data_IF_987391085565
#
_entry.id   IF_987391085565
#
_cell.length_a   1.000
_cell.length_b   1.000
_cell.length_c   1.000
_cell.angle_alpha   90.00
_cell.angle_beta   90.00
_cell.angle_gamma   90.00
#
_symmetry.space_group_name_H-M   'P 1'
#
loop_
_entity.id
_entity.type
_entity.pdbx_description
1 polymer ?
#
# COMPACT_ATOMS: atom_id res chain seq x y z
N UNK A 1 14.65 -0.49 3.12
CA UNK A 1 15.90 -0.11 3.54
C UNK A 1 16.08 1.27 3.12
N UNK A 2 16.29 1.58 1.17
CA UNK A 2 16.50 2.87 0.76
C UNK A 2 15.13 4.00 0.85
N UNK A 3 13.91 3.27 0.97
CA UNK A 3 12.90 4.25 0.79
C UNK A 3 12.92 5.15 2.33
N UNK A 4 13.71 3.96 3.36
CA UNK A 4 13.65 4.20 4.83
C UNK A 4 14.95 5.53 4.93
N UNK A 5 15.61 5.40 4.54
CA UNK A 5 17.21 6.54 4.85
C UNK A 5 16.51 7.56 3.73
N UNK A 6 16.34 7.21 2.76
CA UNK A 6 16.31 8.52 1.65
C UNK A 6 14.68 8.95 2.47
N UNK A 7 13.39 8.92 2.64
CA UNK A 7 12.41 9.24 3.43
C UNK A 7 12.82 9.96 5.14
N UNK A 8 13.97 9.35 5.15
CA UNK A 8 14.40 10.22 6.91
C UNK A 8 15.31 10.96 6.44
N UNK A 9 15.80 11.27 5.75
CA UNK A 9 17.38 12.38 5.33
C UNK A 9 16.01 13.45 4.96
N UNK A 10 15.10 12.87 3.77
CA UNK A 10 13.75 14.20 3.44
C UNK A 10 13.28 15.08 4.89
N UNK A 11 12.92 13.56 5.70
CA UNK A 11 11.93 14.26 6.82
C UNK A 11 12.67 15.02 7.39
N UNK A 12 14.02 14.89 7.94
CA UNK A 12 14.54 16.11 8.72
C UNK A 12 14.95 17.18 8.33
N UNK A 13 15.72 17.13 6.93
CA UNK A 13 15.82 18.33 6.27
C UNK A 13 14.48 19.15 6.21
N UNK A 14 13.26 18.76 6.04
CA UNK A 14 11.88 19.41 5.90
C UNK A 14 11.69 20.01 7.19
N UNK A 15 12.04 19.31 8.41
CA UNK A 15 11.80 19.55 10.27
C UNK A 15 13.04 20.73 10.02
N UNK A 16 14.42 20.93 9.64
CA UNK A 16 15.46 21.74 9.88
C UNK A 16 15.07 23.00 9.01
N UNK A 17 14.25 23.42 8.01
CA UNK A 17 13.98 24.25 7.34
C UNK A 17 12.46 24.66 8.08
N UNK A 18 11.79 24.24 9.09
CA UNK A 18 10.63 24.86 9.91
C UNK A 18 9.65 23.62 9.70
N UNK A 19 9.22 23.29 8.39
CA UNK A 19 8.36 22.48 8.54
C UNK A 19 7.56 21.35 9.61
N UNK A 20 6.02 21.50 10.06
CA UNK A 20 5.59 20.58 10.30
C UNK A 20 5.66 18.73 9.61
N UNK A 21 6.61 18.28 9.73
CA UNK A 21 6.56 16.98 8.67
C UNK A 21 6.55 15.75 9.59
N UNK A 22 5.49 14.49 9.06
CA UNK A 22 5.38 13.23 9.55
C UNK A 22 5.36 12.12 9.05
N UNK A 23 6.49 11.34 9.19
CA UNK A 23 6.55 9.76 8.32
C UNK A 23 6.18 8.97 8.57
N UNK A 24 5.56 8.63 7.47
CA UNK A 24 4.73 7.23 7.51
C UNK A 24 5.57 6.00 6.76
N UNK A 25 4.76 5.13 7.47
CA UNK A 25 5.88 4.14 7.23
C UNK A 25 5.06 3.32 6.21
N UNK A 26 3.46 3.60 5.68
CA UNK A 26 2.47 2.43 4.94
C UNK A 26 3.11 1.21 4.68
N UNK A 27 2.31 0.35 5.81
CA UNK A 27 2.81 -1.10 5.42
C UNK A 27 1.42 -1.89 4.71
N UNK A 28 2.54 -2.67 3.86
CA UNK A 28 1.63 -3.68 3.27
C UNK A 28 1.36 -5.06 4.29
N UNK A 29 -0.16 -4.85 4.76
CA UNK A 29 -0.59 -4.94 5.94
C UNK A 29 -2.02 -6.32 5.21
N UNK A 30 -2.71 -5.56 4.08
CA UNK A 30 -3.89 -6.48 3.39
C UNK A 30 -3.97 -6.98 2.44
N UNK A 31 -2.79 -7.64 1.82
CA UNK A 31 -3.01 -8.37 1.15
C UNK A 31 -2.77 -9.56 0.91
N UNK A 32 -2.68 -10.57 -0.14
CA UNK A 32 -2.13 -11.98 -0.11
C UNK A 32 -1.12 -12.63 0.98
N UNK A 33 -0.36 -11.62 0.36
CA UNK A 33 0.57 -11.87 1.60
C UNK A 33 0.44 -12.74 3.20
N UNK A 34 -0.64 -11.85 3.44
CA UNK A 34 -1.16 -12.18 5.01
C UNK A 34 -2.05 -13.77 4.32
N UNK A 35 -2.73 -13.93 3.80
CA UNK A 35 -3.43 -15.08 2.81
C UNK A 35 -2.44 -16.24 2.96
N UNK A 36 -1.35 -16.12 2.73
CA UNK A 36 -0.25 -16.77 2.25
C UNK A 36 0.25 -17.53 3.63
N UNK A 37 0.53 -16.71 4.51
CA UNK A 37 1.40 -16.98 5.92
C UNK A 37 -0.03 -17.59 6.46
N UNK A 38 -0.93 -17.31 6.61
CA UNK A 38 -2.02 -18.33 6.99
C UNK A 38 -2.34 -19.50 6.24
N UNK A 39 -2.12 -19.94 5.44
CA UNK A 39 -2.49 -20.95 4.47
C UNK A 39 -1.34 -22.19 4.75
N UNK A 40 -0.04 -21.49 4.62
CA UNK A 40 1.21 -22.25 5.23
C UNK A 40 1.00 -22.70 6.61
N UNK A 41 0.63 -21.84 7.80
CA UNK A 41 0.35 -21.88 9.35
C UNK A 41 -1.10 -23.60 9.03
N UNK A 42 -1.92 -23.63 8.34
CA UNK A 42 -2.84 -24.67 8.18
C UNK A 42 -1.94 -25.97 7.63
N UNK A 43 -1.16 -25.62 6.43
CA UNK A 43 -0.48 -27.10 5.99
C UNK A 43 0.50 -27.64 6.92
N UNK A 44 1.42 -26.16 7.43
CA UNK A 44 2.35 -27.38 8.90
C UNK A 44 1.17 -27.59 10.11
N UNK A 45 -0.26 -27.49 10.06
CA UNK A 45 -0.66 -28.16 11.19
C UNK A 45 -0.38 -26.89 13.02
N UNK A 46 0.42 -26.27 12.33
CA UNK A 46 0.17 -24.85 13.63
C UNK A 46 -0.94 -24.82 14.52
N UNK A 47 -1.52 -25.35 15.45
CA UNK A 47 -2.31 -25.21 16.31
C UNK A 47 -2.04 -23.33 17.52
N UNK A 48 -0.93 -22.81 17.13
CA UNK A 48 -0.73 -21.97 17.84
C UNK A 48 -0.43 -20.40 17.10
N UNK A 49 -0.11 -19.32 17.42
CA UNK A 49 0.50 -18.29 17.00
C UNK A 49 2.02 -18.65 16.45
N UNK A 50 2.33 -18.06 15.43
CA UNK A 50 3.77 -17.91 14.81
C UNK A 50 4.88 -17.15 15.38
N UNK A 51 5.50 -17.17 15.78
CA UNK A 51 7.05 -16.28 16.22
C UNK A 51 7.40 -15.68 15.08
N UNK A 52 8.75 -14.36 15.35
CA UNK A 52 8.80 -13.57 13.92
C UNK A 52 9.68 -15.04 13.70
N UNK A 53 10.62 -15.77 14.00
CA UNK A 53 11.71 -16.74 13.27
C UNK A 53 10.93 -16.96 12.35
N UNK A 54 9.64 -17.65 12.82
CA UNK A 54 8.77 -18.44 11.61
C UNK A 54 8.43 -17.98 10.56
N UNK A 55 7.84 -16.98 11.16
CA UNK A 55 7.24 -16.04 9.82
C UNK A 55 8.25 -15.67 8.54
N UNK A 56 9.66 -15.40 9.13
CA UNK A 56 10.47 -15.44 8.28
C UNK A 56 10.66 -16.73 7.27
N UNK A 57 10.40 -17.71 7.70
CA UNK A 57 10.63 -19.13 7.33
C UNK A 57 9.26 -19.60 6.44
N UNK A 58 8.01 -19.29 7.10
CA UNK A 58 6.14 -19.47 6.86
C UNK A 58 6.34 -18.72 5.51
N UNK A 59 6.52 -17.30 4.99
CA UNK A 59 6.00 -16.20 4.25
C UNK A 59 7.12 -16.66 3.08
N UNK A 60 8.34 -17.13 3.33
CA UNK A 60 9.49 -17.48 1.65
C UNK A 60 8.50 -18.24 0.63
N UNK A 61 8.91 -19.44 2.18
CA UNK A 61 8.10 -20.71 1.68
C UNK A 61 6.34 -20.55 1.18
N UNK A 62 5.76 -20.17 1.46
CA UNK A 62 4.53 -19.71 1.08
C UNK A 62 4.52 -18.93 0.07
N UNK A 63 5.16 -18.22 -0.51
CA UNK A 63 5.19 -17.36 -1.53
C UNK A 63 6.12 -18.06 -2.79
N UNK A 64 6.76 -19.00 -2.56
CA UNK A 64 7.78 -19.80 -3.53
C UNK A 64 6.39 -20.77 -3.98
N UNK A 65 5.57 -21.54 -3.30
CA UNK A 65 4.41 -22.40 -3.12
C UNK A 65 3.53 -21.85 -4.05
N UNK A 66 2.97 -20.67 -3.71
CA UNK A 66 1.70 -19.45 -4.80
C UNK A 66 2.41 -19.33 -5.98
N UNK A 67 3.35 -19.90 -6.53
CA UNK A 67 3.67 -19.44 -7.60
C UNK A 67 3.67 -20.81 -8.41
N UNK A 68 3.55 -22.03 -8.51
CA UNK A 68 3.99 -23.16 -8.66
C UNK A 68 2.63 -24.06 -8.69
N UNK A 69 1.94 -23.74 -7.32
CA UNK A 69 0.89 -24.59 -7.01
C UNK A 69 -0.80 -23.54 -7.11
N UNK A 70 -1.19 -23.74 -8.08
CA UNK A 70 -2.80 -22.69 -8.04
C UNK A 70 -3.46 -23.01 -7.02
N UNK A 71 -4.26 -24.06 -6.79
CA UNK A 71 -4.77 -24.81 -5.88
C UNK A 71 -4.22 -24.33 -4.33
N UNK A 72 -3.13 -24.27 -4.26
CA UNK A 72 -2.43 -23.47 -3.04
C UNK A 72 -3.08 -22.45 -2.70
N UNK A 73 -2.58 -21.33 -4.03
CA UNK A 73 -2.58 -20.07 -4.64
C UNK A 73 -4.55 -19.40 -4.09
N UNK A 74 -5.05 -20.23 -4.59
CA UNK A 74 -6.55 -20.10 -4.50
C UNK A 74 -7.16 -20.37 -3.03
N UNK A 75 -6.53 -21.27 -2.63
CA UNK A 75 -7.01 -21.36 -0.89
C UNK A 75 -6.58 -19.76 -0.09
N UNK A 76 -5.23 -19.41 -0.52
CA UNK A 76 -4.43 -18.05 0.17
C UNK A 76 -5.42 -17.10 0.09
N UNK A 77 -6.17 -17.06 -1.48
CA UNK A 77 -7.01 -15.86 -1.77
C UNK A 77 -7.83 -16.02 -1.43
N UNK A 78 -8.79 -17.31 -0.89
CA UNK A 78 -10.06 -17.51 0.01
C UNK A 78 -9.44 -16.60 1.20
N UNK A 79 -8.75 -17.52 2.02
CA UNK A 79 -8.25 -16.61 3.32
C UNK A 79 -7.82 -15.23 3.31
N UNK A 80 -7.56 -14.65 2.44
CA UNK A 80 -7.20 -13.06 2.53
C UNK A 80 -8.77 -12.38 1.83
N UNK A 81 -9.45 -13.20 0.86
CA UNK A 81 -10.92 -12.97 1.09
C UNK A 81 -11.86 -12.65 2.98
N UNK A 82 -11.69 -14.00 3.39
CA UNK A 82 -12.46 -13.73 4.60
C UNK A 82 -11.74 -12.82 4.96
N UNK A 83 -10.42 -12.77 5.51
CA UNK A 83 -9.80 -12.13 6.32
C UNK A 83 -10.49 -10.27 6.00
N UNK A 84 -10.38 -9.93 5.04
CA UNK A 84 -11.21 -8.67 4.42
C UNK A 84 -12.23 -8.72 5.25
N UNK A 85 -13.08 -9.70 4.77
CA UNK A 85 -14.84 -9.79 5.29
C UNK A 85 -15.34 -9.89 6.53
N UNK A 86 -13.89 -9.06 7.32
CA UNK A 86 -14.32 -9.50 8.60
C UNK A 86 -14.33 -11.00 9.98
N UNK A 87 -13.40 -11.76 8.61
CA UNK A 87 -13.47 -13.43 10.05
C UNK A 87 -12.21 -13.13 10.87
N UNK A 88 -13.33 -13.10 12.19
CA UNK A 88 -12.67 -13.56 13.51
C UNK A 88 -11.55 -13.93 13.65
N UNK A 89 -11.40 -15.44 13.40
CA UNK A 89 -10.44 -15.98 13.52
C UNK A 89 -9.16 -15.53 12.48
N UNK A 90 -9.20 -15.20 11.13
CA UNK A 90 -8.29 -14.70 10.78
C UNK A 90 -8.21 -13.15 11.06
N UNK A 91 -8.70 -12.40 11.48
CA UNK A 91 -7.95 -10.83 12.11
C UNK A 91 -7.77 -11.17 13.42
N UNK A 92 -7.75 -12.48 14.43
CA UNK A 92 -7.30 -12.42 15.14
C UNK A 92 -5.48 -12.84 14.67
N UNK A 93 -5.55 -13.92 14.13
CA UNK A 93 -4.24 -13.86 13.44
C UNK A 93 -3.32 -13.02 12.50
N UNK A 94 -3.88 -12.41 11.93
CA UNK A 94 -3.53 -11.08 10.98
C UNK A 94 -2.75 -10.14 12.38
N UNK A 95 -3.84 -9.79 13.35
CA UNK A 95 -3.03 -8.70 14.41
C UNK A 95 -2.20 -9.40 14.93
N UNK A 96 -2.07 -10.66 15.46
CA UNK A 96 -0.78 -11.35 16.22
C UNK A 96 0.35 -10.79 15.06
N UNK A 97 0.07 -11.14 13.83
CA UNK A 97 0.98 -10.70 13.05
C UNK A 97 1.76 -9.51 12.61
N UNK A 98 0.20 -8.74 12.75
CA UNK A 98 1.01 -7.13 13.06
C UNK A 98 1.72 -6.71 14.24
N UNK A 99 1.11 -6.81 15.31
CA UNK A 99 1.83 -7.15 16.41
C UNK A 99 3.83 -7.08 16.57
N UNK A 100 4.17 -8.36 15.93
CA UNK A 100 5.51 -9.09 16.45
C UNK A 100 6.08 -8.01 15.38
N UNK A 101 5.50 -8.02 14.06
CA UNK A 101 5.91 -7.31 12.57
C UNK A 101 6.60 -6.10 12.87
N UNK A 102 5.96 -5.23 13.39
CA UNK A 102 5.15 -3.66 14.11
C UNK A 102 6.71 -3.76 15.29
N UNK A 103 6.78 -4.27 15.83
CA UNK A 103 7.49 -4.50 17.45
C UNK A 103 9.02 -4.82 16.29
N UNK A 104 9.46 -5.54 15.42
CA UNK A 104 10.86 -5.66 15.08
C UNK A 104 11.05 -4.51 13.97
N UNK A 105 10.39 -3.64 13.32
CA UNK A 105 10.33 -2.97 12.37
C UNK A 105 10.73 -2.22 13.35
N UNK A 106 10.02 -1.38 14.11
CA UNK A 106 10.98 -0.55 15.13
C UNK A 106 11.92 -0.54 15.88
N UNK A 107 12.42 -1.66 16.32
CA UNK A 107 13.63 -2.49 16.83
C UNK A 107 14.78 -2.17 15.48
N UNK A 108 14.16 -2.01 14.13
CA UNK A 108 15.44 -2.23 13.32
C UNK A 108 15.58 -0.57 12.85
N UNK A 109 14.47 0.06 12.45
CA UNK A 109 14.90 1.17 11.79
C UNK A 109 15.28 2.06 13.39
N UNK A 110 15.55 1.55 14.79
CA UNK A 110 15.87 2.22 15.63
C UNK A 110 17.13 2.38 15.66
N UNK A 111 17.87 1.51 15.21
CA UNK A 111 19.87 0.90 14.74
C UNK A 111 19.90 1.38 13.82
N UNK A 112 19.00 2.44 13.01
CA UNK A 112 19.33 2.63 11.59
C UNK A 112 19.14 4.78 12.07
N UNK A 113 18.61 4.92 13.04
CA UNK A 113 18.44 6.32 13.66
C UNK A 113 17.17 6.77 12.82
N UNK A 114 16.34 5.32 12.48
CA UNK A 114 15.09 6.30 11.38
C UNK A 114 13.60 6.16 12.21
N UNK A 115 12.69 7.26 12.07
CA UNK A 115 11.23 6.77 12.82
C UNK A 115 10.40 7.30 12.01
N UNK A 116 9.01 7.20 12.48
CA UNK A 116 7.90 7.42 11.61
C UNK A 116 7.00 8.16 13.18
N UNK A 117 6.10 8.52 12.41
CA UNK A 117 4.91 9.15 13.56
C UNK A 117 3.70 8.54 12.98
N UNK A 118 3.73 8.07 11.74
CA UNK A 118 2.24 7.21 11.32
C UNK A 118 2.74 5.55 11.29
N UNK A 119 2.33 5.01 11.81
CA UNK A 119 2.20 3.40 12.00
C UNK A 119 1.05 2.99 11.48
N UNK A 120 0.82 3.78 10.60
CA UNK A 120 -0.78 3.20 9.55
C UNK A 120 -0.34 1.72 8.02
N UNK A 121 -0.96 1.34 7.92
CA UNK A 121 -0.91 0.47 6.62
C UNK A 121 -1.85 0.63 5.57
N UNK A 122 -1.99 -0.31 4.67
CA UNK A 122 -3.18 -0.71 3.40
C UNK A 122 -4.61 -0.66 4.20
N UNK A 123 -4.58 -1.62 5.41
CA UNK A 123 -6.18 -1.83 6.35
C UNK A 123 -6.12 -0.68 6.41
N UNK A 124 -5.71 0.40 7.03
CA UNK A 124 -6.23 1.31 7.94
C UNK A 124 -6.94 2.69 6.70
N UNK A 125 -6.82 2.45 5.66
CA UNK A 125 -7.65 3.10 4.02
C UNK A 125 -8.74 2.08 3.74
N UNK A 126 -9.20 1.16 4.19
CA UNK A 126 -10.16 0.15 3.98
C UNK A 126 -11.54 0.78 4.48
N UNK A 127 -11.88 1.39 4.97
CA UNK A 127 -13.10 2.24 5.51
C UNK A 127 -13.46 3.24 4.36
N UNK A 128 -11.98 3.45 3.87
CA UNK A 128 -12.36 5.04 3.18
C UNK A 128 -12.77 4.49 2.07
N UNK A 129 -12.72 3.82 1.07
CA UNK A 129 -12.85 2.89 -0.33
C UNK A 129 -14.05 3.10 -0.45
N UNK A 130 -15.06 2.13 -0.03
CA UNK A 130 -16.45 2.53 -0.22
C UNK A 130 -16.88 3.68 -0.24
N UNK A 131 -16.92 4.98 0.67
CA UNK A 131 -17.14 6.01 0.38
C UNK A 131 -16.68 6.74 -0.65
N UNK A 132 -15.56 6.48 -0.75
CA UNK A 132 -14.58 7.60 -1.78
C UNK A 132 -14.84 7.12 -3.40
N UNK A 133 -15.47 5.61 -3.42
CA UNK A 133 -16.07 4.85 -4.80
C UNK A 133 -17.04 5.85 -5.01
N UNK A 134 -18.03 5.48 -4.12
CA UNK A 134 -19.30 5.76 -4.20
C UNK A 134 -19.87 7.34 -4.50
N UNK A 135 -18.34 8.26 -4.12
CA UNK A 135 -18.37 9.54 -4.01
C UNK A 135 -17.96 10.08 -5.86
N UNK A 136 -17.12 9.57 -6.27
CA UNK A 136 -16.49 9.68 -7.57
C UNK A 136 -17.50 8.76 -8.18
N UNK A 137 -18.44 8.10 -8.40
CA UNK A 137 -19.49 7.73 -9.24
C UNK A 137 -20.88 8.68 -9.71
N UNK A 138 -21.10 9.33 -7.84
CA UNK A 138 -22.18 9.90 -7.91
C UNK A 138 -21.69 11.61 -8.42
N UNK A 139 -20.25 11.58 -8.85
CA UNK A 139 -19.86 13.48 -9.12
C UNK A 139 -19.42 13.11 -10.12
N UNK A 140 -19.59 12.08 -10.89
CA UNK A 140 -18.86 11.63 -12.58
C UNK A 140 -17.99 11.85 -12.76
N UNK A 141 -16.81 11.45 -11.46
CA UNK A 141 -15.54 11.50 -11.69
C UNK A 141 -15.55 10.57 -12.47
N UNK A 142 -15.62 9.03 -12.01
CA UNK A 142 -15.06 7.92 -12.43
C UNK A 142 -16.58 7.50 -13.05
N UNK A 143 -16.21 6.33 -14.31
CA UNK A 143 -17.37 5.77 -15.33
C UNK A 143 -16.88 3.88 -15.27
N UNK A 144 -18.14 3.46 -15.85
CA UNK A 144 -17.47 2.42 -16.36
C UNK A 144 -16.85 1.92 -17.93
N UNK A 145 -16.02 1.19 -17.76
CA UNK A 145 -15.20 0.49 -19.00
C UNK A 145 -14.76 -0.95 -19.02
N UNK A 146 -15.62 -1.32 -20.20
CA UNK A 146 -15.00 -2.71 -20.03
C UNK A 146 -15.44 -3.61 -18.73
N UNK A 147 -16.74 -2.77 -17.78
CA UNK A 147 -16.80 -3.51 -16.42
C UNK A 147 -16.22 -2.94 -15.47
N UNK A 148 -14.64 -2.60 -15.83
CA UNK A 148 -13.53 -1.90 -14.66
C UNK A 148 -14.37 -0.41 -14.63
N UNK A 149 -14.23 0.08 -13.20
CA UNK A 149 -14.26 1.20 -12.95
C UNK A 149 -13.23 2.21 -12.88
N UNK A 150 -13.04 3.61 -14.10
CA UNK A 150 -12.24 4.14 -14.22
C UNK A 150 -12.05 5.56 -14.30
N UNK A 151 -11.29 6.44 -14.01
CA UNK A 151 -11.02 7.90 -14.36
C UNK A 151 -9.71 8.21 -15.25
N UNK A 152 -10.79 9.03 -15.99
CA UNK A 152 -9.45 9.63 -17.10
C UNK A 152 -8.83 10.52 -16.41
N UNK A 153 -7.48 10.65 -16.46
CA UNK A 153 -5.86 11.05 -15.80
C UNK A 153 -5.34 11.74 -17.18
N UNK A 154 -5.35 11.58 -18.53
CA UNK A 154 -4.29 12.33 -19.71
C UNK A 154 -4.76 13.52 -19.45
N UNK A 155 -3.58 14.15 -19.49
CA UNK A 155 -3.57 15.79 -19.98
C UNK A 155 -3.23 16.24 -21.30
N UNK A 156 -3.55 17.38 -21.97
CA UNK A 156 -3.49 17.68 -23.32
C UNK A 156 -1.93 18.27 -23.50
N UNK A 157 -0.96 18.33 -22.48
CA UNK A 157 0.42 18.67 -22.13
C UNK A 157 1.35 17.10 -22.09
N UNK A 158 0.42 16.38 -22.35
CA UNK A 158 1.22 14.80 -22.27
C UNK A 158 2.00 14.32 -23.50
N UNK A 159 3.44 13.93 -23.25
CA UNK A 159 3.77 13.60 -24.89
C UNK A 159 3.66 12.63 -25.27
N UNK A 160 2.82 11.36 -24.17
CA UNK A 160 2.23 10.14 -24.22
C UNK A 160 0.74 10.31 -24.17
N UNK A 161 0.34 9.57 -24.62
CA UNK A 161 -1.39 9.34 -23.78
C UNK A 161 -1.07 8.34 -23.13
N UNK A 162 -1.58 8.97 -21.62
CA UNK A 162 -1.57 8.11 -20.09
C UNK A 162 -3.09 7.49 -20.10
N UNK A 163 -3.10 6.21 -20.01
CA UNK A 163 -3.95 5.43 -19.69
C UNK A 163 -5.06 5.71 -18.44
N UNK A 164 -6.40 5.12 -18.71
CA UNK A 164 -7.05 5.93 -17.13
C UNK A 164 -6.70 5.55 -16.39
N UNK A 165 -6.83 5.45 -15.20
CA UNK A 165 -6.55 5.47 -13.59
C UNK A 165 -7.99 4.50 -13.26
N UNK A 166 -7.26 3.04 -13.27
CA UNK A 166 -8.31 2.07 -12.82
C UNK A 166 -8.73 1.93 -11.22
N UNK A 167 -9.73 2.52 -10.94
CA UNK A 167 -10.42 2.39 -9.37
C UNK A 167 -10.72 1.49 -8.84
N UNK A 168 -11.54 0.33 -9.74
CA UNK A 168 -11.83 -0.85 -9.24
C UNK A 168 -12.24 -1.78 -10.51
N UNK A 169 -11.83 -3.69 -10.19
CA UNK A 169 -11.72 -4.40 -11.72
C UNK A 169 -13.23 -4.44 -11.70
N UNK A 170 -13.53 -5.29 -12.84
CA UNK A 170 -14.91 -5.76 -13.29
C UNK A 170 -15.37 -6.62 -12.39
N UNK A 171 -14.83 -7.69 -11.64
CA UNK A 171 -15.55 -8.02 -10.63
C UNK A 171 -15.90 -7.02 -9.20
N UNK A 172 -15.93 -5.69 -8.74
CA UNK A 172 -15.66 -4.86 -8.18
C UNK A 172 -14.58 -4.91 -7.17
N UNK A 173 -13.73 -5.67 -7.08
CA UNK A 173 -12.76 -5.48 -6.46
C UNK A 173 -11.23 -4.32 -6.37
N UNK A 174 -11.35 -4.15 -5.75
CA UNK A 174 -10.16 -2.75 -4.90
C UNK A 174 -8.72 -3.41 -5.58
N UNK A 175 -8.11 -2.30 -5.69
CA UNK A 175 -6.12 -2.48 -6.16
C UNK A 175 -5.48 -1.69 -5.63
N UNK A 176 -4.29 -2.06 -6.00
CA UNK A 176 -3.18 -0.68 -5.13
C UNK A 176 -3.55 0.55 -5.45
N UNK A 177 -4.20 1.05 -6.42
CA UNK A 177 -4.59 2.11 -6.91
C UNK A 177 -5.80 2.81 -5.76
N UNK A 178 -6.70 1.68 -5.79
CA UNK A 178 -7.81 2.44 -4.83
C UNK A 178 -7.55 2.78 -3.44
N UNK A 179 -6.61 1.69 -3.07
CA UNK A 179 -6.17 2.01 -1.55
C UNK A 179 -5.28 3.10 -1.35
N UNK A 180 -4.24 3.44 -2.68
CA UNK A 180 -3.55 4.61 -2.15
C UNK A 180 -4.23 5.73 -2.16
N UNK A 181 -5.39 5.48 -3.30
CA UNK A 181 -6.36 6.86 -3.24
C UNK A 181 -6.90 7.24 -1.76
N UNK A 182 -7.87 5.91 -1.28
CA UNK A 182 -8.18 6.09 0.16
C UNK A 182 -7.38 6.48 1.19
N UNK A 183 -6.00 6.41 0.87
CA UNK A 183 -4.75 6.32 1.77
C UNK A 183 -5.11 8.29 1.65
N UNK A 184 -4.75 9.04 0.40
CA UNK A 184 -5.05 10.11 0.35
C UNK A 184 -6.44 10.87 0.44
N UNK A 185 -7.20 10.44 0.96
CA UNK A 185 -8.60 11.11 1.52
C UNK A 185 -8.09 10.28 3.00
N UNK A 186 -8.29 9.69 3.68
CA UNK A 186 -7.80 9.47 4.72
C UNK A 186 -6.60 10.51 5.71
N UNK A 187 -5.22 10.76 4.81
CA UNK A 187 -4.29 11.96 5.00
C UNK A 187 -5.58 13.07 5.22
N UNK A 188 -5.91 13.86 3.84
CA UNK A 188 -6.49 15.01 3.90
C UNK A 188 -7.41 14.69 4.96
N UNK A 189 -7.95 13.81 5.51
CA UNK A 189 -8.86 13.92 6.94
C UNK A 189 -8.36 14.44 8.18
N UNK A 190 -7.22 13.46 8.30
CA UNK A 190 -6.63 13.19 9.44
C UNK A 190 -5.35 14.33 9.97
N UNK A 191 -4.67 15.30 8.64
CA UNK A 191 -3.56 15.67 8.49
C UNK A 191 -3.81 16.97 8.11
N UNK A 192 -4.54 17.16 6.68
CA UNK A 192 -4.79 18.11 6.17
C UNK A 192 -3.50 19.11 5.41
N UNK A 193 -2.76 17.73 4.75
CA UNK A 193 -1.05 18.09 4.40
C UNK A 193 -1.26 19.00 3.20
N UNK A 194 -0.01 20.26 3.70
CA UNK A 194 0.28 20.91 2.22
C UNK A 194 1.18 20.38 1.48
N UNK A 195 1.69 19.11 1.65
CA UNK A 195 2.29 18.55 0.59
C UNK A 195 2.86 16.75 1.26
N UNK A 196 2.65 16.04 0.31
CA UNK A 196 3.02 14.63 0.72
C UNK A 196 3.68 14.13 -0.17
N UNK A 197 5.03 13.22 -0.28
CA UNK A 197 5.99 12.97 -0.75
C UNK A 197 6.24 11.64 -0.81
N UNK A 198 5.95 11.21 -1.76
CA UNK A 198 5.91 9.52 -1.86
C UNK A 198 7.37 8.73 -2.37
N UNK A 199 8.21 8.21 -1.27
CA UNK A 199 9.21 7.69 -1.63
C UNK A 199 9.56 6.37 -2.12
N UNK A 200 9.51 6.17 -3.37
CA UNK A 200 9.03 4.66 -3.96
C UNK A 200 10.14 4.64 -4.73
N UNK A 201 10.22 2.85 -5.02
CA UNK A 201 10.40 2.18 -5.69
C UNK A 201 10.65 3.10 -7.71
N UNK A 202 11.41 3.47 -8.60
CA UNK A 202 11.38 4.05 -9.50
C UNK A 202 10.09 3.72 -10.66
N UNK A 203 10.34 2.22 -10.87
CA UNK A 203 9.44 1.79 -11.56
C UNK A 203 8.03 1.47 -10.99
N UNK A 204 7.62 2.67 -9.81
CA UNK A 204 6.06 2.76 -9.80
C UNK A 204 5.42 4.46 -10.37
N UNK A 205 6.80 4.70 -10.97
CA UNK A 205 6.15 6.78 -11.46
C UNK A 205 4.85 6.71 -12.54
N UNK A 206 4.92 5.73 -13.38
CA UNK A 206 3.29 5.90 -13.77
C UNK A 206 2.52 5.26 -12.99
N UNK A 207 2.36 4.60 -11.54
CA UNK A 207 1.35 4.50 -10.70
C UNK A 207 1.30 5.43 -10.29
N UNK A 208 1.56 6.02 -9.69
CA UNK A 208 1.98 7.34 -8.66
C UNK A 208 1.41 8.89 -9.80
N UNK A 209 1.60 8.87 -11.00
CA UNK A 209 1.47 9.95 -12.02
C UNK A 209 -0.39 9.68 -12.09
N UNK A 210 -0.77 8.52 -12.36
CA UNK A 210 -2.20 8.17 -12.57
C UNK A 210 -2.89 8.02 -11.23
N UNK A 211 -2.15 7.60 -10.11
CA UNK A 211 -3.05 8.36 -8.57
C UNK A 211 -3.07 9.35 -8.25
N UNK A 212 -2.13 10.57 -8.25
CA UNK A 212 -1.95 11.83 -7.97
C UNK A 212 -3.15 12.97 -8.71
N UNK A 213 -2.72 12.47 -10.09
CA UNK A 213 -4.05 13.07 -11.44
C UNK A 213 -5.20 12.70 -10.86
N UNK A 214 -5.46 11.33 -10.59
CA UNK A 214 -6.99 11.04 -10.00
C UNK A 214 -7.54 11.78 -8.71
N UNK A 215 -6.58 11.52 -7.72
CA UNK A 215 -6.80 12.73 -6.49
C UNK A 215 -7.01 14.13 -6.93
N UNK A 216 -5.91 14.75 -7.65
CA UNK A 216 -6.58 16.07 -7.90
C UNK A 216 -7.72 15.88 -8.35
N UNK A 217 -7.75 15.40 -9.96
CA UNK A 217 -9.44 15.68 -10.69
C UNK A 217 -10.58 15.28 -9.67
N UNK A 218 -10.77 14.34 -8.80
CA UNK A 218 -11.39 13.89 -7.79
C UNK A 218 -11.91 14.85 -6.64
N UNK A 219 -10.95 15.90 -6.58
CA UNK A 219 -10.82 17.04 -5.26
C UNK A 219 -11.10 15.66 -4.41
N UNK A 220 -9.92 14.51 -3.85
CA UNK A 220 -9.68 13.79 -2.55
C UNK A 220 -8.82 15.24 -2.10
N UNK A 221 -7.77 15.52 -2.48
CA UNK A 221 -7.02 17.28 -1.85
C UNK A 221 -7.35 18.17 -2.71
N UNK A 222 -7.01 19.20 -1.97
CA UNK A 222 -7.04 20.56 -2.60
C UNK A 222 -5.80 20.63 -3.88
N UNK A 223 -6.47 20.99 -4.68
CA UNK A 223 -5.53 21.78 -5.86
C UNK A 223 -3.98 22.13 -5.90
N UNK A 224 -3.81 22.96 -4.01
CA UNK A 224 -2.49 23.44 -4.35
C UNK A 224 -1.65 22.12 -3.00
N UNK A 225 -2.31 21.15 -2.49
CA UNK A 225 -1.61 20.20 -1.94
C UNK A 225 -0.55 19.70 -2.97
N UNK A 226 0.41 19.63 -2.70
CA UNK A 226 2.02 19.26 -3.57
C UNK A 226 2.02 17.54 -3.56
N UNK A 227 1.88 17.03 -4.77
CA UNK A 227 1.96 15.27 -4.52
C UNK A 227 3.12 14.93 -5.55
N UNK A 228 4.08 14.83 -4.66
CA UNK A 228 5.68 14.51 -5.08
C UNK A 228 5.93 13.11 -4.60
N UNK A 229 6.71 12.64 -6.30
CA UNK A 229 6.93 11.38 -6.56
C UNK A 229 8.52 10.94 -6.45
N UNK A 230 9.01 10.65 -5.04
CA UNK A 230 10.56 10.36 -5.15
C UNK A 230 10.67 8.90 -5.55
N UNK A 231 10.78 8.76 -6.95
CA UNK A 231 11.38 7.99 -6.95
C UNK A 231 13.26 7.58 -6.90
N UNK A 232 13.24 6.52 -6.28
CA UNK A 232 14.72 5.59 -6.44
C UNK A 232 14.94 4.45 -7.26
N UNK A 233 15.86 4.29 -6.97
CA UNK A 233 16.42 3.11 -8.52
C UNK A 233 16.50 1.81 -7.70
N UNK A 234 16.78 0.74 -8.06
CA UNK A 234 17.22 -0.54 -7.92
C UNK A 234 18.81 -0.41 -7.16
N UNK A 235 18.83 -1.24 -5.83
CA UNK A 235 19.68 -1.63 -5.26
C UNK A 235 20.40 -2.99 -6.27
N UNK A 236 21.63 -3.05 -6.80
CA UNK A 236 22.35 -4.12 -7.62
C UNK A 236 23.71 -4.46 -6.70
N UNK A 237 23.59 -5.89 -7.27
CA UNK A 237 24.79 -6.22 -6.94
C UNK A 237 26.06 -6.13 -7.36
N UNK A 238 27.01 -6.57 -7.13
CA UNK A 238 28.72 -6.24 -8.25
C UNK A 238 28.63 -6.50 -9.38
N UNK A 239 27.30 -7.74 -9.48
CA UNK A 239 27.43 -8.25 -10.64
C UNK A 239 26.10 -7.26 -11.87
N UNK A 240 25.73 -6.25 -10.66
CA UNK A 240 24.82 -5.38 -12.09
C UNK A 240 23.35 -5.75 -11.51
N UNK A 241 23.00 -6.78 -11.18
CA UNK A 241 21.92 -7.24 -10.93
C UNK A 241 20.87 -7.26 -9.74
N UNK A 242 19.85 -6.87 -9.39
CA UNK A 242 19.05 -6.66 -7.86
C UNK A 242 19.24 -7.90 -6.79
#
# INVERSE_FOLDING_TARGET
LRAAIIGEAVKRLSKYTGNKTLGDIHMGDWGLQIGLIIAEMQERGMDRMPTLEELSEIYPAASARSKEDEAYKEKAMDITYKLQHGDEEYLRIWRHIMDISVADLKANYDKLNVSFEIWKGESDADPYIAPMVERMKKEGYAYSSQGALVVDVSEESDAKEIPPCMILKSDGAALYTTTDLATLVQREEDYKPDSVIYVVDKRQDMHFLQVFRAAKKCGIVPEETRLEFLGFGTMNGKDGKP
#
